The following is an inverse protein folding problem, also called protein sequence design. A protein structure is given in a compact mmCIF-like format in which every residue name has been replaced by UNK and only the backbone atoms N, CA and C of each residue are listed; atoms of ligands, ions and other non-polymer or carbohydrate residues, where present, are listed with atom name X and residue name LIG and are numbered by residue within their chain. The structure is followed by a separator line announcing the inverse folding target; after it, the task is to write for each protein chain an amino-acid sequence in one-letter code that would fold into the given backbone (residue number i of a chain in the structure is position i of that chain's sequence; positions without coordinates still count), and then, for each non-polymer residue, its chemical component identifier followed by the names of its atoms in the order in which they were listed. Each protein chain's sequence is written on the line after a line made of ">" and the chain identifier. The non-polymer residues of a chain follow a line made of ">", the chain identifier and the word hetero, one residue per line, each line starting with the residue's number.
data_IF_656663505020
#
_entry.id   IF_656663505020
#
_cell.length_a   1.000
_cell.length_b   1.000
_cell.length_c   1.000
_cell.angle_alpha   90.00
_cell.angle_beta   90.00
_cell.angle_gamma   90.00
#
_symmetry.space_group_name_H-M   'P 1'
#
loop_
_entity.id
_entity.type
_entity.pdbx_description
1 polymer ?
#
# COMPACT_ATOMS: atom_id res chain seq x y z
N UNK A 1 -46.53 55.34 -14.91
CA UNK A 1 -44.70 55.05 -14.81
C UNK A 1 -44.26 54.89 -13.14
N UNK A 2 -45.43 54.23 -12.56
CA UNK A 2 -44.61 52.93 -11.21
C UNK A 2 -44.16 51.72 -11.81
N UNK A 3 -44.50 51.11 -12.30
CA UNK A 3 -44.25 50.19 -12.56
C UNK A 3 -42.20 49.46 -12.77
N UNK A 4 -41.67 50.72 -13.62
CA UNK A 4 -40.20 50.32 -13.65
C UNK A 4 -39.28 50.84 -12.34
N UNK A 5 -39.73 51.37 -11.65
CA UNK A 5 -39.24 51.89 -10.29
C UNK A 5 -39.18 50.67 -9.29
N UNK A 6 -40.11 49.27 -9.53
CA UNK A 6 -40.28 48.30 -8.34
C UNK A 6 -38.62 46.91 -8.86
N UNK A 7 -39.42 46.87 -10.19
CA UNK A 7 -37.89 46.41 -10.49
C UNK A 7 -36.62 46.87 -10.57
N UNK A 8 -35.97 47.25 -10.11
CA UNK A 8 -34.97 48.26 -9.61
C UNK A 8 -34.51 47.94 -8.27
N UNK A 9 -34.97 47.58 -7.42
CA UNK A 9 -35.12 47.53 -6.12
C UNK A 9 -34.86 46.21 -5.61
N UNK A 10 -35.50 45.44 -6.34
CA UNK A 10 -35.03 44.16 -5.77
C UNK A 10 -34.13 43.17 -6.44
N UNK A 11 -33.44 44.01 -7.24
CA UNK A 11 -32.39 43.40 -7.74
C UNK A 11 -30.68 43.58 -6.97
N UNK A 12 -31.27 44.55 -6.06
CA UNK A 12 -29.90 45.03 -5.48
C UNK A 12 -29.31 44.32 -3.99
N UNK A 13 -30.83 43.46 -3.11
CA UNK A 13 -30.59 42.91 -1.87
C UNK A 13 -29.92 41.17 -1.96
N UNK A 14 -29.35 40.86 -3.43
CA UNK A 14 -28.98 39.62 -3.65
C UNK A 14 -27.22 39.33 -3.39
N UNK A 15 -26.86 40.02 -3.19
CA UNK A 15 -25.02 40.44 -2.96
C UNK A 15 -24.57 40.29 -1.64
N UNK A 16 -25.37 39.08 -0.48
CA UNK A 16 -24.62 39.03 0.36
C UNK A 16 -23.97 37.33 0.12
N UNK A 17 -22.93 37.36 -0.63
CA UNK A 17 -21.89 35.82 -1.03
C UNK A 17 -21.22 36.27 0.58
N UNK A 18 -21.97 35.47 1.86
CA UNK A 18 -21.03 35.22 2.89
C UNK A 18 -19.98 34.23 2.44
N UNK A 19 -18.59 34.66 2.62
CA UNK A 19 -17.67 33.62 2.36
C UNK A 19 -17.88 33.12 3.74
N UNK A 20 -17.87 30.91 3.57
CA UNK A 20 -18.32 30.56 4.72
C UNK A 20 -16.76 29.83 5.27
N UNK A 21 -15.91 30.36 4.13
CA UNK A 21 -14.32 29.97 4.71
C UNK A 21 -13.64 31.31 5.14
N UNK A 22 -13.98 32.14 5.86
CA UNK A 22 -13.82 33.26 6.87
C UNK A 22 -13.15 33.15 7.92
N UNK A 23 -13.81 31.69 8.49
CA UNK A 23 -13.52 31.17 9.76
C UNK A 23 -12.55 30.20 10.06
N UNK A 24 -11.96 30.37 8.50
CA UNK A 24 -10.90 28.94 8.57
C UNK A 24 -9.71 29.77 8.84
N UNK A 25 -8.89 29.21 9.77
CA UNK A 25 -7.37 30.12 10.03
C UNK A 25 -6.18 29.77 9.43
N UNK A 26 -6.04 30.61 8.42
CA UNK A 26 -5.00 30.09 7.28
C UNK A 26 -3.35 29.60 7.56
N UNK A 27 -3.46 28.04 7.30
CA UNK A 27 -1.64 28.00 7.46
C UNK A 27 -0.88 29.32 7.33
N UNK A 28 -0.82 29.63 6.87
CA UNK A 28 0.16 31.05 6.56
C UNK A 28 -0.08 31.84 7.73
N UNK A 29 -1.08 31.77 8.42
CA UNK A 29 -1.20 33.00 9.86
C UNK A 29 -0.88 32.04 11.36
N UNK A 30 -0.64 30.84 11.11
CA UNK A 30 -0.10 30.00 12.24
C UNK A 30 1.69 30.61 12.38
N UNK A 31 1.88 31.00 13.55
CA UNK A 31 3.22 31.33 13.64
C UNK A 31 4.32 29.16 14.23
N UNK A 32 4.96 29.33 13.24
CA UNK A 32 5.64 28.28 13.37
C UNK A 32 6.99 28.64 14.35
N UNK A 33 6.81 28.00 15.34
CA UNK A 33 7.79 28.59 16.47
C UNK A 33 9.23 28.31 15.91
N UNK A 34 9.61 29.90 16.14
CA UNK A 34 11.26 30.02 15.51
C UNK A 34 11.81 29.19 16.73
N UNK A 35 12.95 28.32 16.16
CA UNK A 35 14.16 27.63 16.44
C UNK A 35 13.72 26.39 17.91
N UNK A 36 13.66 25.07 17.43
CA UNK A 36 14.19 23.88 18.22
C UNK A 36 15.70 24.34 18.40
N UNK A 37 15.49 24.46 19.56
CA UNK A 37 17.04 24.27 20.26
C UNK A 37 17.80 23.48 19.85
N UNK A 38 19.11 23.46 19.12
CA UNK A 38 19.53 22.13 18.30
C UNK A 38 19.60 20.63 18.94
N UNK A 39 18.89 19.64 18.84
CA UNK A 39 19.36 18.26 18.47
C UNK A 39 21.23 18.44 18.61
N UNK A 40 22.01 17.91 19.70
CA UNK A 40 23.19 17.63 19.18
C UNK A 40 22.50 16.23 18.90
N UNK A 41 23.89 15.92 17.86
CA UNK A 41 24.26 14.98 17.49
C UNK A 41 25.50 14.27 18.30
N UNK A 42 25.66 12.67 18.82
CA UNK A 42 25.76 12.52 20.16
C UNK A 42 27.07 11.36 18.76
N UNK A 43 27.81 11.97 18.32
CA UNK A 43 28.76 11.03 17.51
C UNK A 43 29.33 9.88 18.35
N UNK A 44 29.25 8.97 18.19
CA UNK A 44 29.84 7.46 18.65
C UNK A 44 30.85 7.47 17.21
N UNK A 45 32.03 7.24 18.02
CA UNK A 45 33.07 7.23 17.54
C UNK A 45 33.59 5.48 17.40
N UNK A 46 33.53 4.21 16.49
CA UNK A 46 33.65 3.29 16.26
C UNK A 46 35.04 2.68 16.23
N UNK A 47 35.68 2.55 17.16
CA UNK A 47 36.79 2.04 16.87
C UNK A 47 37.02 0.45 15.73
N UNK A 48 37.42 0.77 14.95
CA UNK A 48 37.97 -0.70 14.17
C UNK A 48 39.09 -1.07 14.56
N UNK A 49 39.27 -2.09 15.25
CA UNK A 49 40.37 -2.94 15.39
C UNK A 49 41.53 -3.38 13.27
N UNK A 50 42.66 -3.52 13.68
CA UNK A 50 42.83 -3.73 12.54
C UNK A 50 43.27 -5.07 12.15
N UNK A 51 42.83 -5.57 10.86
CA UNK A 51 42.44 -7.21 10.41
C UNK A 51 44.20 -7.45 9.94
N UNK A 52 44.93 -7.54 10.54
CA UNK A 52 46.53 -8.36 10.54
C UNK A 52 46.10 -9.95 10.47
N UNK A 53 46.02 -10.23 9.02
CA UNK A 53 46.15 -11.55 8.68
C UNK A 53 46.34 -11.84 7.26
N UNK A 54 47.40 -11.42 6.40
CA UNK A 54 47.45 -11.64 4.93
C UNK A 54 47.40 -13.30 4.54
N UNK A 55 46.69 -13.42 3.04
CA UNK A 55 46.11 -14.12 2.14
C UNK A 55 47.23 -15.27 2.12
N UNK A 56 46.02 -15.68 1.68
CA UNK A 56 46.89 -16.81 0.83
C UNK A 56 45.96 -18.22 0.14
N UNK A 57 44.91 -17.60 -0.60
CA UNK A 57 44.46 -18.27 -1.92
C UNK A 57 44.06 -17.70 -3.28
N UNK A 58 45.23 -17.02 -3.67
CA UNK A 58 44.83 -16.96 -5.01
C UNK A 58 44.93 -17.96 -5.55
N UNK A 59 43.97 -18.28 -6.93
CA UNK A 59 44.48 -19.00 -8.36
C UNK A 59 42.70 -19.49 -8.77
N UNK A 60 42.38 -18.41 -9.72
CA UNK A 60 41.93 -18.96 -11.03
C UNK A 60 41.21 -19.87 -11.67
N UNK A 61 40.21 -19.94 -12.13
CA UNK A 61 39.69 -20.46 -13.60
C UNK A 61 38.82 -20.02 -14.50
N UNK A 62 38.88 -18.77 -15.53
CA UNK A 62 38.23 -18.16 -16.44
C UNK A 62 37.05 -19.80 -16.93
N UNK A 63 36.40 -18.83 -17.66
CA UNK A 63 35.60 -19.12 -18.85
C UNK A 63 34.52 -20.92 -18.81
N UNK A 64 33.29 -21.03 -19.01
CA UNK A 64 32.48 -21.28 -20.27
C UNK A 64 30.78 -20.53 -20.09
N UNK A 65 30.79 -19.86 -21.01
CA UNK A 65 29.55 -19.44 -21.32
C UNK A 65 28.47 -20.58 -22.08
N UNK A 66 27.50 -20.29 -21.35
CA UNK A 66 26.69 -21.20 -21.90
C UNK A 66 25.07 -20.65 -21.28
N UNK A 67 24.17 -19.77 -22.45
CA UNK A 67 22.87 -19.96 -22.97
C UNK A 67 22.02 -19.12 -21.49
N UNK A 68 21.75 -18.02 -21.76
CA UNK A 68 20.51 -17.77 -21.96
C UNK A 68 19.10 -18.45 -22.56
N UNK A 69 18.95 -19.39 -21.04
CA UNK A 69 17.23 -19.85 -22.17
C UNK A 69 15.95 -19.13 -21.80
N UNK A 70 16.27 -18.06 -22.68
CA UNK A 70 14.77 -17.38 -22.69
C UNK A 70 13.54 -18.43 -23.41
N UNK A 71 12.91 -18.99 -22.71
CA UNK A 71 12.05 -20.49 -23.01
C UNK A 71 10.66 -19.81 -21.79
N UNK A 72 9.94 -18.27 -22.51
CA UNK A 72 8.63 -18.36 -21.74
C UNK A 72 7.49 -19.44 -22.81
N UNK A 73 7.25 -20.51 -22.08
CA UNK A 73 6.13 -21.41 -22.50
C UNK A 73 4.78 -20.64 -21.34
N UNK A 74 4.43 -19.75 -22.31
CA UNK A 74 2.70 -19.23 -21.93
C UNK A 74 2.18 -20.31 -21.96
N UNK A 75 1.99 -21.35 -21.48
CA UNK A 75 0.30 -22.30 -20.87
C UNK A 75 0.76 -23.30 -20.18
N UNK A 76 -0.45 -22.33 -18.88
CA UNK A 76 -0.84 -23.08 -17.79
C UNK A 76 -0.56 -23.47 -16.78
N UNK A 77 0.58 -22.67 -16.01
CA UNK A 77 1.10 -22.47 -14.88
C UNK A 77 0.72 -21.76 -13.71
N UNK A 78 -0.60 -20.84 -13.96
CA UNK A 78 -1.04 -19.41 -12.89
C UNK A 78 -1.87 -20.43 -11.89
N UNK A 79 -2.39 -21.50 -11.94
CA UNK A 79 -3.33 -22.22 -10.81
C UNK A 79 -2.78 -22.67 -10.25
N UNK A 80 -1.20 -23.14 -9.91
CA UNK A 80 0.16 -23.13 -8.91
C UNK A 80 0.64 -22.43 -9.04
N UNK A 81 0.53 -21.35 -8.89
CA UNK A 81 1.56 -20.45 -7.93
C UNK A 81 1.28 -20.57 -6.70
N UNK A 82 2.02 -20.86 -6.36
CA UNK A 82 2.07 -21.05 -4.47
C UNK A 82 2.75 -19.96 -4.40
N UNK A 83 1.30 -18.58 -3.84
CA UNK A 83 2.22 -17.54 -3.18
C UNK A 83 3.49 -17.50 -2.67
N UNK A 84 4.38 -17.04 -3.15
CA UNK A 84 5.85 -16.72 -2.98
C UNK A 84 5.80 -15.56 -2.18
N UNK A 85 4.87 -14.32 -2.14
CA UNK A 85 5.21 -13.10 -1.43
C UNK A 85 4.36 -13.28 -0.09
N UNK A 86 3.96 -14.30 -0.03
CA UNK A 86 3.31 -14.77 1.65
C UNK A 86 4.69 -15.62 2.04
N UNK A 87 5.68 -15.13 3.58
CA UNK A 87 6.41 -15.82 3.80
C UNK A 87 5.61 -16.97 4.60
N UNK A 88 6.42 -18.20 4.89
CA UNK A 88 5.78 -19.52 5.53
C UNK A 88 5.57 -19.11 6.74
N UNK A 89 4.69 -19.97 7.04
CA UNK A 89 3.56 -20.17 8.32
C UNK A 89 4.48 -19.36 9.74
N UNK A 90 3.71 -18.64 10.41
CA UNK A 90 4.16 -18.45 11.39
C UNK A 90 3.44 -18.97 12.58
N UNK A 91 3.86 -18.58 14.04
CA UNK A 91 3.45 -18.50 15.22
C UNK A 91 2.17 -17.51 15.59
N UNK A 92 1.18 -17.80 16.12
CA UNK A 92 -0.01 -16.38 16.29
C UNK A 92 1.11 -15.51 17.04
N UNK A 93 0.56 -14.64 17.16
CA UNK A 93 1.28 -13.26 17.51
C UNK A 93 2.81 -13.39 17.60
N UNK A 94 3.28 -13.47 16.36
CA UNK A 94 4.74 -13.36 16.16
C UNK A 94 4.32 -12.20 15.38
N UNK A 95 5.29 -11.30 16.06
CA UNK A 95 5.96 -9.74 15.49
C UNK A 95 6.44 -10.08 13.86
N UNK A 96 6.17 -9.27 13.09
CA UNK A 96 6.89 -9.11 11.83
C UNK A 96 7.65 -8.18 11.39
N UNK A 97 8.58 -8.05 10.46
CA UNK A 97 9.69 -6.74 10.26
C UNK A 97 8.35 -6.41 9.43
N UNK A 98 7.90 -4.99 9.46
CA UNK A 98 7.25 -3.88 8.40
C UNK A 98 7.49 -4.56 6.90
N UNK A 99 6.54 -4.39 6.10
CA UNK A 99 5.96 -4.84 4.99
C UNK A 99 5.95 -6.85 4.98
N UNK A 100 6.54 -7.07 5.57
CA UNK A 100 6.49 -8.59 5.58
C UNK A 100 5.07 -9.18 5.85
N UNK A 101 4.93 -9.89 5.55
CA UNK A 101 3.28 -10.55 5.64
C UNK A 101 3.68 -12.05 5.77
N UNK A 102 2.71 -12.81 6.54
CA UNK A 102 3.20 -14.29 6.74
C UNK A 102 1.77 -14.81 7.18
N UNK A 103 1.10 -16.16 6.89
CA UNK A 103 0.16 -17.18 6.71
C UNK A 103 0.35 -17.54 8.55
N UNK A 104 -0.86 -17.73 9.44
CA UNK A 104 -0.61 -18.21 10.57
C UNK A 104 -2.18 -18.94 10.35
N UNK A 105 -1.61 -20.18 10.22
CA UNK A 105 -3.43 -21.00 10.40
C UNK A 105 -3.95 -21.44 11.44
N UNK A 106 -3.00 -21.50 12.80
CA UNK A 106 -3.47 -21.46 13.83
C UNK A 106 -4.22 -19.91 14.73
N UNK A 107 -4.88 -19.07 13.78
CA UNK A 107 -5.60 -17.82 14.15
C UNK A 107 -6.80 -18.49 13.45
N UNK A 108 -7.04 -19.09 13.00
CA UNK A 108 -8.19 -19.56 11.95
C UNK A 108 -9.55 -20.11 13.65
N UNK A 109 -10.25 -19.34 13.40
CA UNK A 109 -11.59 -19.19 14.22
C UNK A 109 -11.17 -18.71 15.52
N UNK A 110 -10.15 -18.24 15.78
CA UNK A 110 -9.94 -17.60 16.97
C UNK A 110 -10.66 -15.86 17.04
N UNK A 111 -10.55 -15.05 18.15
CA UNK A 111 -10.42 -13.95 18.10
C UNK A 111 -9.22 -12.92 17.54
N UNK A 112 -9.38 -12.18 16.25
CA UNK A 112 -8.15 -11.92 16.12
C UNK A 112 -8.12 -9.98 15.89
N UNK A 113 -9.30 -9.79 16.78
CA UNK A 113 -9.58 -8.16 17.26
C UNK A 113 -10.51 -7.85 16.61
N UNK A 114 -10.54 -6.03 15.89
CA UNK A 114 -11.94 -6.05 15.75
C UNK A 114 -11.85 -5.76 13.65
N UNK A 115 -12.83 -6.16 13.43
CA UNK A 115 -13.23 -6.34 11.76
C UNK A 115 -13.17 -4.76 11.88
N UNK A 116 -12.27 -4.20 11.55
CA UNK A 116 -12.17 -2.59 10.52
C UNK A 116 -12.65 -2.40 9.28
N UNK A 117 -12.35 -3.03 8.44
CA UNK A 117 -12.63 -3.47 7.67
C UNK A 117 -13.02 -4.55 6.39
N UNK A 118 -13.80 -4.61 5.66
CA UNK A 118 -14.67 -5.54 4.55
C UNK A 118 -14.26 -5.01 2.94
N UNK A 119 -13.68 -5.98 1.93
CA UNK A 119 -13.70 -5.81 0.63
C UNK A 119 -13.79 -7.24 0.03
N UNK A 120 -14.85 -7.05 -0.99
CA UNK A 120 -15.74 -5.97 -1.40
C UNK A 120 -16.55 -6.03 -0.17
N UNK A 121 -17.40 -4.73 -0.01
CA UNK A 121 -18.67 -4.19 1.14
C UNK A 121 -19.22 -5.00 1.16
N UNK A 122 -20.07 -6.26 0.34
CA UNK A 122 -20.64 -7.35 0.10
C UNK A 122 -20.44 -8.43 -0.32
N UNK A 123 -20.84 -9.80 0.01
CA UNK A 123 -20.59 -10.74 -0.10
C UNK A 123 -19.16 -11.54 0.31
N UNK A 124 -19.04 -12.42 -0.06
CA UNK A 124 -17.86 -13.32 0.71
C UNK A 124 -16.63 -12.62 -0.36
N UNK A 125 -15.18 -12.20 0.55
CA UNK A 125 -14.51 -11.58 0.04
C UNK A 125 -13.17 -11.35 1.35
N UNK A 126 -12.13 -10.71 1.25
CA UNK A 126 -11.25 -10.52 2.41
C UNK A 126 -12.41 -9.46 3.60
N UNK A 127 -11.28 -9.63 4.45
CA UNK A 127 -11.45 -9.10 6.25
C UNK A 127 -10.78 -8.18 6.68
N UNK A 128 -10.34 -7.25 7.05
CA UNK A 128 -9.19 -6.71 7.84
C UNK A 128 -9.19 -6.72 9.66
N UNK A 129 -8.74 -7.10 10.27
CA UNK A 129 -8.85 -7.00 11.47
C UNK A 129 -8.04 -6.51 12.11
N UNK A 130 -7.67 -5.40 13.36
CA UNK A 130 -7.04 -4.83 14.00
C UNK A 130 -7.04 -5.22 15.21
N UNK A 131 -6.03 -5.97 16.00
CA UNK A 131 -5.61 -5.81 17.03
C UNK A 131 -6.00 -5.20 18.24
N UNK A 132 -5.63 -3.63 18.05
CA UNK A 132 -5.93 -3.07 19.01
C UNK A 132 -6.07 -1.47 18.29
N UNK A 133 -7.25 -0.95 17.43
CA UNK A 133 -7.38 -0.39 17.03
C UNK A 133 -7.77 1.28 17.95
N UNK A 134 -7.50 1.19 19.22
CA UNK A 134 -7.32 2.36 19.90
C UNK A 134 -5.87 3.21 20.16
N UNK A 135 -5.00 2.45 19.79
CA UNK A 135 -3.29 3.01 19.53
C UNK A 135 -3.01 3.38 18.06
N UNK A 136 -1.93 4.41 18.40
CA UNK A 136 -1.13 4.94 17.39
C UNK A 136 -0.14 3.53 17.06
N UNK A 137 0.49 2.66 17.68
CA UNK A 137 1.78 2.09 17.73
C UNK A 137 1.24 1.49 16.70
N UNK A 138 2.37 0.52 16.45
CA UNK A 138 2.60 -0.40 15.35
C UNK A 138 2.07 -1.86 15.94
N UNK A 139 1.52 -2.71 15.21
CA UNK A 139 0.45 -3.73 16.16
C UNK A 139 0.31 -4.72 14.76
N UNK A 140 -0.42 -5.74 15.35
CA UNK A 140 -0.51 -7.27 14.65
C UNK A 140 -1.95 -6.76 13.86
N UNK A 141 -2.01 -7.03 12.58
CA UNK A 141 -2.96 -6.79 11.79
C UNK A 141 -3.44 -8.03 11.29
N UNK A 142 -4.63 -8.94 10.96
CA UNK A 142 -5.57 -9.82 10.17
C UNK A 142 -5.70 -9.79 9.37
N UNK A 143 -5.58 -11.04 8.12
CA UNK A 143 -6.71 -10.46 7.18
C UNK A 143 -7.07 -11.55 6.56
N UNK A 144 -8.60 -12.17 6.66
CA UNK A 144 -8.86 -13.40 6.04
C UNK A 144 -9.64 -13.53 4.61
N UNK A 145 -10.32 -14.85 4.36
CA UNK A 145 -10.62 -14.83 2.69
C UNK A 145 -9.75 -15.42 1.71
N UNK A 146 -8.58 -15.53 2.50
CA UNK A 146 -7.17 -16.78 1.39
C UNK A 146 -8.08 -17.72 0.90
N UNK A 147 -7.24 -18.40 0.07
CA UNK A 147 -8.07 -19.74 -0.62
C UNK A 147 -8.05 -20.82 0.05
N UNK A 148 -6.27 -21.36 0.93
CA UNK A 148 -6.07 -21.77 1.87
C UNK A 148 -6.90 -21.76 3.08
N UNK A 149 -7.52 -20.84 3.37
CA UNK A 149 -8.52 -20.35 4.43
C UNK A 149 -7.92 -20.13 5.88
N UNK A 150 -6.11 -19.76 5.89
CA UNK A 150 -5.61 -19.31 6.89
C UNK A 150 -5.41 -18.17 6.56
N UNK A 151 -5.51 -17.27 7.67
CA UNK A 151 -5.43 -15.76 8.28
C UNK A 151 -3.72 -15.20 7.40
N UNK A 152 -3.76 -14.29 6.88
CA UNK A 152 -2.39 -13.64 6.74
C UNK A 152 -2.14 -12.23 8.12
N UNK A 153 -1.04 -12.29 8.51
CA UNK A 153 -0.79 -11.68 9.30
C UNK A 153 0.50 -10.62 9.24
N UNK A 154 0.35 -9.33 9.29
CA UNK A 154 1.39 -8.17 9.22
C UNK A 154 1.33 -7.48 10.26
N UNK A 155 2.31 -6.35 10.17
CA UNK A 155 2.60 -5.50 11.73
C UNK A 155 2.58 -3.88 11.34
N UNK A 156 1.65 -3.11 11.53
CA UNK A 156 2.01 -1.91 10.65
C UNK A 156 1.20 -0.58 12.08
N UNK A 157 1.53 0.49 12.07
CA UNK A 157 0.36 1.58 12.82
C UNK A 157 -0.96 1.40 12.00
N UNK A 158 -1.13 1.49 10.79
CA UNK A 158 -2.43 1.33 10.27
C UNK A 158 -2.48 0.87 8.25
N UNK A 159 -3.80 0.05 8.65
CA UNK A 159 -3.84 -0.73 7.03
C UNK A 159 -5.36 -0.15 6.89
N UNK A 160 -5.22 0.04 5.29
CA UNK A 160 -6.52 0.80 4.64
C UNK A 160 -6.51 -0.44 3.45
N UNK A 161 -8.28 -0.44 2.62
CA UNK A 161 -7.79 -1.58 1.84
C UNK A 161 -8.39 -0.56 1.14
N UNK A 162 -7.40 -0.96 -0.33
CA UNK A 162 -7.40 0.38 -1.73
C UNK A 162 -8.44 -0.68 -2.74
N UNK A 163 -9.35 0.10 -3.22
CA UNK A 163 -9.90 -0.49 -4.48
C UNK A 163 -8.82 -0.53 -6.22
N UNK A 164 -9.24 -1.32 -6.23
CA UNK A 164 -8.54 -1.57 -8.17
C UNK A 164 -8.93 -0.33 -8.31
N UNK A 165 -10.45 0.20 -8.53
CA UNK A 165 -10.50 1.10 -9.33
C UNK A 165 -9.91 2.61 -9.14
N UNK A 166 -9.32 2.75 -7.85
CA UNK A 166 -8.72 3.64 -6.75
C UNK A 166 -7.35 3.95 -7.42
N UNK A 167 -6.88 2.56 -7.02
CA UNK A 167 -5.79 2.69 -7.83
C UNK A 167 -5.18 2.86 -9.53
N UNK A 168 -6.00 2.60 -10.03
CA UNK A 168 -6.49 3.02 -11.15
C UNK A 168 -6.27 4.46 -11.48
N UNK A 169 -7.34 5.02 -10.86
CA UNK A 169 -7.34 6.89 -10.81
C UNK A 169 -6.30 7.46 -10.55
N UNK A 170 -5.28 6.96 -9.15
CA UNK A 170 -4.23 7.43 -8.75
C UNK A 170 -3.40 6.99 -9.82
N UNK A 171 -2.85 6.13 -10.11
CA UNK A 171 -1.61 5.56 -10.98
C UNK A 171 -1.38 6.19 -12.19
N UNK A 172 -2.74 6.59 -12.93
CA UNK A 172 -2.67 6.96 -14.66
C UNK A 172 -2.80 8.10 -14.68
N UNK A 173 -2.82 9.16 -13.53
CA UNK A 173 -2.89 10.74 -13.63
C UNK A 173 -0.90 11.40 -13.38
N UNK A 174 -0.11 9.82 -12.44
CA UNK A 174 0.91 10.08 -12.07
C UNK A 174 2.16 9.89 -13.34
N UNK A 175 3.12 11.07 -13.61
CA UNK A 175 4.21 10.70 -14.22
C UNK A 175 4.69 9.90 -14.12
N UNK A 176 5.39 8.15 -14.76
CA UNK A 176 5.56 7.33 -14.75
C UNK A 176 7.69 7.28 -14.16
N UNK A 177 8.33 8.33 -14.62
CA UNK A 177 9.56 8.86 -14.13
C UNK A 177 9.22 9.38 -12.67
N UNK A 178 8.68 10.45 -12.31
CA UNK A 178 8.85 10.72 -11.42
C UNK A 178 8.11 9.45 -10.27
N UNK A 179 7.22 8.46 -10.57
CA UNK A 179 6.57 7.58 -10.19
C UNK A 179 6.93 6.72 -10.68
N UNK A 180 8.21 5.49 -10.37
CA UNK A 180 8.52 4.10 -10.79
C UNK A 180 7.01 3.46 -10.50
N UNK A 181 7.26 2.34 -12.10
CA UNK A 181 6.56 1.06 -11.34
C UNK A 181 6.50 0.13 -10.89
N UNK A 182 6.07 -0.03 -9.26
CA UNK A 182 6.24 -1.05 -7.63
C UNK A 182 6.05 -2.49 -8.53
N UNK A 183 6.26 -3.25 -8.03
CA UNK A 183 6.54 -4.26 -8.46
C UNK A 183 4.63 -4.83 -8.01
N UNK A 184 3.96 -4.49 -7.20
CA UNK A 184 2.43 -3.90 -6.73
C UNK A 184 1.80 -3.84 -8.36
N UNK A 185 2.15 -2.29 -8.74
CA UNK A 185 2.05 -1.93 -9.68
C UNK A 185 1.51 -2.90 -11.48
N UNK A 186 3.14 -3.39 -11.43
CA UNK A 186 3.92 -4.56 -12.28
C UNK A 186 2.40 -5.45 -12.41
N UNK A 187 2.13 -6.34 -10.63
CA UNK A 187 1.10 -7.19 -10.96
C UNK A 187 0.01 -7.31 -10.91
N UNK A 188 -0.05 -5.63 -10.95
CA UNK A 188 -1.85 -5.45 -10.67
C UNK A 188 -2.17 -5.23 -12.15
N UNK A 189 -0.54 -4.65 -13.40
CA UNK A 189 -1.46 -4.66 -14.73
C UNK A 189 -1.22 -5.89 -15.60
N UNK A 190 -0.79 -6.94 -15.22
CA UNK A 190 -1.04 -8.14 -15.42
C UNK A 190 -2.29 -9.15 -15.60
N UNK A 191 -2.70 -8.35 -13.82
CA UNK A 191 -4.48 -9.33 -13.65
C UNK A 191 -5.10 -8.23 -14.37
N UNK A 192 -5.02 -7.17 -14.56
CA UNK A 192 -6.19 -6.05 -15.47
C UNK A 192 -5.77 -6.57 -17.14
N UNK A 193 -4.69 -6.95 -17.09
CA UNK A 193 -4.40 -7.02 -18.76
C UNK A 193 -5.35 -8.28 -19.14
N UNK A 194 -5.20 -9.60 -18.43
CA UNK A 194 -5.84 -10.56 -18.57
C UNK A 194 -7.51 -9.99 -18.16
N UNK A 195 -8.04 -10.07 -17.08
CA UNK A 195 -9.39 -9.50 -17.14
C UNK A 195 -10.06 -8.51 -17.85
N UNK A 196 -9.53 -7.70 -18.44
CA UNK A 196 -9.79 -6.21 -18.53
C UNK A 196 -9.79 -6.39 -20.60
N UNK A 197 -8.34 -6.95 -20.56
CA UNK A 197 -7.92 -6.77 -22.13
C UNK A 197 -7.51 -5.33 -22.32
N UNK A 198 -7.02 -4.89 -21.53
CA UNK A 198 -6.20 -3.59 -21.61
C UNK A 198 -4.77 -3.42 -21.36
N UNK A 199 -4.19 -2.64 -22.47
CA UNK A 199 -2.87 -2.28 -22.28
C UNK A 199 -2.02 -1.79 -21.17
N UNK A 200 -1.23 -2.12 -20.74
CA UNK A 200 -0.45 -1.30 -19.81
C UNK A 200 -0.57 0.36 -19.57
N UNK A 201 -1.01 0.81 -18.51
CA UNK A 201 -1.64 2.77 -18.51
C UNK A 201 -3.02 2.61 -18.96
N UNK A 202 -3.66 1.75 -19.43
CA UNK A 202 -5.12 2.10 -19.57
C UNK A 202 -5.86 1.39 -18.26
N UNK A 203 -7.03 2.35 -18.05
CA UNK A 203 -8.15 1.85 -17.71
C UNK A 203 -8.96 0.54 -17.69
N UNK A 204 -9.79 -0.24 -16.90
CA UNK A 204 -10.25 -1.23 -17.28
C UNK A 204 -11.53 -0.91 -17.85
N UNK A 205 -12.29 0.46 -17.01
CA UNK A 205 -13.33 0.87 -17.61
C UNK A 205 -14.52 -0.02 -16.81
N UNK A 206 -15.31 -0.73 -17.57
CA UNK A 206 -16.75 -0.70 -16.91
C UNK A 206 -16.48 -2.13 -16.39
N UNK A 207 -15.10 -3.36 -17.40
CA UNK A 207 -14.91 -4.17 -16.42
C UNK A 207 -14.41 -4.44 -15.09
N UNK A 208 -13.99 -2.98 -14.72
CA UNK A 208 -12.92 -3.02 -13.24
C UNK A 208 -14.15 -3.27 -12.05
N UNK A 209 -15.38 -3.46 -11.92
CA UNK A 209 -16.00 -4.25 -11.22
C UNK A 209 -15.83 -5.66 -11.28
N UNK A 210 -15.52 -6.24 -12.15
CA UNK A 210 -14.97 -7.98 -12.41
C UNK A 210 -14.01 -8.09 -11.82
N UNK A 211 -12.92 -7.07 -11.49
CA UNK A 211 -11.53 -7.44 -10.90
C UNK A 211 -11.20 -7.14 -9.42
N UNK A 212 -12.47 -6.50 -8.82
CA UNK A 212 -12.85 -5.98 -7.57
C UNK A 212 -13.43 -6.86 -7.08
N UNK A 213 -13.98 -8.26 -7.75
CA UNK A 213 -14.56 -9.20 -6.95
C UNK A 213 -13.72 -9.74 -6.12
N UNK A 214 -12.31 -9.88 -6.35
CA UNK A 214 -11.31 -10.92 -5.62
C UNK A 214 -9.66 -10.77 -5.52
N UNK A 215 -9.54 -8.85 -6.08
CA UNK A 215 -8.60 -8.35 -6.11
C UNK A 215 -8.47 -7.00 -5.43
N UNK A 216 -7.55 -6.92 -4.45
CA UNK A 216 -7.78 -5.69 -3.35
C UNK A 216 -6.31 -5.30 -2.91
N UNK A 217 -5.81 -3.72 -3.02
CA UNK A 217 -4.63 -3.59 -2.42
C UNK A 217 -4.83 -3.27 -0.67
N UNK A 218 -3.70 -3.71 -0.03
CA UNK A 218 -3.52 -3.57 1.34
C UNK A 218 -2.62 -2.47 1.55
N UNK A 219 -3.05 -1.04 1.42
CA UNK A 219 -1.91 -0.01 1.97
C UNK A 219 -1.44 -0.01 3.60
N UNK A 220 -0.20 -0.06 3.72
CA UNK A 220 -0.11 -0.36 5.10
C UNK A 220 0.99 0.89 5.40
N UNK A 221 0.85 1.64 6.69
CA UNK A 221 1.94 2.63 7.09
C UNK A 221 2.33 2.07 8.48
N UNK A 222 4.01 2.02 8.47
CA UNK A 222 4.99 1.42 9.27
C UNK A 222 4.24 2.17 10.81
N UNK A 223 4.28 3.75 10.35
CA UNK A 223 3.97 4.54 11.68
C UNK A 223 2.68 5.72 11.47
N UNK A 224 2.50 6.63 12.19
CA UNK A 224 1.89 8.38 11.50
C UNK A 224 3.44 8.84 11.55
N UNK A 225 3.08 10.21 10.87
CA UNK A 225 3.78 11.46 10.96
C UNK A 225 4.64 11.80 9.69
N UNK A 226 5.54 12.39 9.33
CA UNK A 226 5.84 12.98 8.20
C UNK A 226 6.92 12.37 7.64
N UNK A 227 7.36 11.04 7.99
CA UNK A 227 8.85 10.94 7.26
C UNK A 227 8.02 8.84 7.02
N UNK A 228 6.82 9.38 6.45
CA UNK A 228 5.88 8.15 5.94
C UNK A 228 6.69 7.03 5.11
N UNK A 229 7.18 5.48 6.05
CA UNK A 229 7.07 4.40 5.27
C UNK A 229 6.02 3.62 5.04
N UNK A 230 5.45 3.26 3.80
CA UNK A 230 4.30 2.56 3.86
C UNK A 230 4.51 1.12 3.05
N UNK A 231 3.97 0.49 2.78
CA UNK A 231 3.89 -0.85 2.32
C UNK A 231 2.26 -1.07 1.49
N UNK A 232 2.32 -1.36 0.00
CA UNK A 232 1.57 -1.98 -0.45
C UNK A 232 1.72 -3.51 -0.70
N UNK A 233 0.30 -4.27 -0.69
CA UNK A 233 0.73 -5.47 -1.23
C UNK A 233 -0.73 -5.66 -1.87
N UNK A 234 -0.52 -6.24 -2.48
CA UNK A 234 -1.66 -6.93 -3.77
C UNK A 234 -2.09 -8.26 -3.21
N UNK A 235 -3.55 -8.22 -3.26
CA UNK A 235 -3.50 -9.68 -2.71
C UNK A 235 -5.44 -9.69 -4.06
N UNK A 236 -5.35 -11.19 -4.81
CA UNK A 236 -6.01 -11.42 -5.92
C UNK A 236 -6.11 -13.37 -5.62
N UNK A 237 -7.41 -13.26 -5.81
CA UNK A 237 -8.55 -14.57 -5.55
C UNK A 237 -7.72 -15.74 -4.41
N UNK A 238 -7.74 -14.89 -2.91
CA UNK A 238 -7.31 -14.99 -1.77
C UNK A 238 -5.73 -15.71 -2.30
N UNK A 239 -4.67 -15.27 -2.30
CA UNK A 239 -3.09 -14.77 -2.56
C UNK A 239 -2.79 -13.30 -2.27
N UNK A 240 -1.61 -13.59 -1.56
CA UNK A 240 -0.62 -12.30 -1.83
C UNK A 240 0.06 -12.48 -3.24
N UNK A 241 0.09 -11.78 -4.34
CA UNK A 241 0.72 -11.84 -5.17
C UNK A 241 1.94 -11.32 -5.43
N UNK A 242 2.30 -9.47 -4.54
CA UNK A 242 3.22 -8.89 -4.68
C UNK A 242 2.87 -7.63 -3.65
N UNK A 243 4.35 -7.24 -3.44
CA UNK A 243 4.09 -6.50 -1.87
C UNK A 243 5.20 -4.96 -2.47
N UNK A 244 5.27 -3.95 -2.27
CA UNK A 244 6.35 -3.19 -2.54
C UNK A 244 6.52 -2.61 -1.30
N UNK A 245 7.93 -1.87 -0.65
CA UNK A 245 8.43 -1.07 0.34
C UNK A 245 8.01 0.14 -0.19
N UNK A 246 7.75 1.43 0.23
CA UNK A 246 7.91 2.45 -0.57
C UNK A 246 8.45 3.30 0.72
N UNK A 247 8.52 4.88 0.11
CA UNK A 247 9.24 5.90 1.28
C UNK A 247 9.15 7.30 0.69
N UNK A 248 9.10 8.51 0.96
CA UNK A 248 8.70 9.89 0.58
C UNK A 248 10.46 10.06 0.94
#
# INVERSE_FOLDING_TARGET
>A
MYQKAILASVCLALTACGDPLADFERLSDVPLAEDPTGAQIVTHEADTPPALFGGLFSRASADTAATESDASTAGDTFLLVRSTADASEVPLGSALPFGQVASVCAAKGTKLGKEIDRFPKRGSGYRLYDTNPTTTAPRTFYVTGFRDGCPRQFTAALAIFGAPSMHEQLRYGLPSDEYPYSDTDKAYEGIKARMCGKPKGKPCGSRIKSVERNTVFISTYERFGDTARWSDMLVHNGAVLAKTIKSN
#
